data_IF_535923637997
#
_entry.id   IF_535923637997
#
_cell.length_a   1.000
_cell.length_b   1.000
_cell.length_c   1.000
_cell.angle_alpha   90.00
_cell.angle_beta   90.00
_cell.angle_gamma   90.00
#
_symmetry.space_group_name_H-M   'P 1'
#
loop_
_entity.id
_entity.type
_entity.pdbx_description
1 polymer ?
2 non-polymer ?
3 non-polymer ?
4 non-polymer ?
5 water ?
#
# COMPACT_ATOMS: atom_id res chain seq x y z
N UNK A 20 -10.24 30.74 15.30
CA UNK A 20 -11.16 29.58 15.04
C UNK A 20 -11.27 29.12 13.58
N UNK A 21 -10.36 29.63 12.74
CA UNK A 21 -10.35 29.35 11.31
C UNK A 21 -8.93 29.02 10.88
N UNK A 22 -8.68 27.72 10.68
CA UNK A 22 -7.38 27.28 10.23
C UNK A 22 -7.29 27.50 8.72
N UNK A 23 -6.07 27.49 8.20
CA UNK A 23 -5.86 27.64 6.77
C UNK A 23 -4.98 26.54 6.23
N UNK A 24 -5.20 26.22 4.96
CA UNK A 24 -4.37 25.27 4.25
C UNK A 24 -4.30 25.74 2.81
N UNK A 25 -3.24 25.32 2.12
CA UNK A 25 -3.09 25.57 0.70
C UNK A 25 -2.76 24.27 0.00
N UNK A 26 -3.45 24.03 -1.10
CA UNK A 26 -3.11 22.95 -2.01
C UNK A 26 -2.48 23.58 -3.23
N UNK A 27 -1.26 23.13 -3.57
CA UNK A 27 -0.52 23.68 -4.70
C UNK A 27 -0.49 22.66 -5.83
N UNK A 28 -1.38 22.84 -6.80
CA UNK A 28 -1.53 21.89 -7.91
C UNK A 28 -0.30 21.87 -8.83
N UNK A 29 0.54 22.90 -8.78
CA UNK A 29 1.77 22.95 -9.58
C UNK A 29 2.99 22.27 -8.93
N UNK A 30 2.87 21.80 -7.69
CA UNK A 30 3.97 21.11 -7.00
C UNK A 30 3.65 19.62 -6.95
N UNK A 31 3.96 18.92 -8.03
CA UNK A 31 3.65 17.52 -8.16
C UNK A 31 4.70 16.68 -7.44
N UNK A 32 4.18 15.66 -6.76
CA UNK A 32 4.97 14.70 -6.01
C UNK A 32 4.83 13.35 -6.67
N UNK A 33 4.59 12.28 -5.92
CA UNK A 33 4.61 10.94 -6.50
C UNK A 33 3.32 10.61 -7.22
N UNK A 34 3.47 9.83 -8.29
CA UNK A 34 2.33 9.25 -9.01
C UNK A 34 1.81 8.05 -8.21
N UNK A 35 0.52 8.05 -7.94
CA UNK A 35 -0.11 7.00 -7.16
C UNK A 35 -0.25 5.75 -8.00
N UNK A 36 0.18 4.62 -7.46
CA UNK A 36 0.03 3.31 -8.09
C UNK A 36 -1.23 2.59 -7.59
N UNK A 37 -1.54 2.71 -6.30
CA UNK A 37 -2.81 2.19 -5.82
C UNK A 37 -2.77 1.69 -4.40
N UNK A 38 -3.82 0.95 -4.03
CA UNK A 38 -4.08 0.57 -2.65
C UNK A 38 -4.66 -0.82 -2.68
N UNK A 39 -4.38 -1.64 -1.68
CA UNK A 39 -5.06 -2.93 -1.61
C UNK A 39 -4.68 -3.75 -0.41
N UNK A 40 -4.57 -5.06 -0.63
CA UNK A 40 -4.29 -5.99 0.45
C UNK A 40 -3.94 -7.36 -0.06
N UNK A 41 -3.76 -8.25 0.91
CA UNK A 41 -3.27 -9.59 0.68
C UNK A 41 -4.38 -10.64 0.58
N UNK A 42 -4.19 -11.57 -0.35
CA UNK A 42 -4.95 -12.83 -0.37
C UNK A 42 -3.97 -13.95 -0.10
N UNK A 43 -4.36 -14.94 0.71
CA UNK A 43 -3.47 -16.08 0.98
C UNK A 43 -4.30 -17.36 1.19
N UNK A 44 -4.59 -18.07 0.11
CA UNK A 44 -5.50 -19.20 0.18
C UNK A 44 -4.87 -20.47 0.74
N UNK A 45 -3.57 -20.45 0.99
CA UNK A 45 -2.89 -21.56 1.67
C UNK A 45 -2.89 -21.41 3.19
N UNK A 46 -2.72 -20.20 3.71
CA UNK A 46 -2.76 -20.00 5.14
C UNK A 46 -4.18 -19.79 5.68
N UNK A 47 -5.04 -19.15 4.88
CA UNK A 47 -6.41 -18.87 5.30
C UNK A 47 -7.34 -19.17 4.13
N UNK A 48 -8.65 -18.93 4.29
CA UNK A 48 -9.56 -19.16 3.18
C UNK A 48 -9.38 -18.10 2.10
N UNK A 49 -9.42 -18.54 0.85
CA UNK A 49 -9.48 -17.64 -0.30
C UNK A 49 -10.64 -16.68 -0.17
N UNK A 50 -10.53 -15.53 -0.83
CA UNK A 50 -11.71 -14.70 -1.04
C UNK A 50 -12.74 -15.48 -1.85
N UNK A 51 -14.00 -15.33 -1.50
CA UNK A 51 -15.10 -15.89 -2.28
C UNK A 51 -15.36 -15.02 -3.53
N UNK A 52 -16.12 -15.53 -4.50
CA UNK A 52 -16.41 -14.68 -5.65
C UNK A 52 -17.01 -13.32 -5.30
N UNK A 53 -17.95 -13.29 -4.36
CA UNK A 53 -18.59 -12.05 -3.95
C UNK A 53 -17.55 -11.12 -3.28
N UNK A 54 -16.68 -11.70 -2.44
CA UNK A 54 -15.67 -10.90 -1.74
C UNK A 54 -14.67 -10.32 -2.70
N UNK A 55 -14.36 -11.03 -3.77
CA UNK A 55 -13.45 -10.48 -4.78
C UNK A 55 -13.99 -9.18 -5.37
N UNK A 56 -15.29 -9.18 -5.64
CA UNK A 56 -15.96 -8.00 -6.18
C UNK A 56 -16.00 -6.89 -5.11
N UNK A 57 -16.29 -7.25 -3.87
CA UNK A 57 -16.32 -6.25 -2.80
C UNK A 57 -14.94 -5.60 -2.63
N UNK A 58 -13.87 -6.37 -2.81
CA UNK A 58 -12.51 -5.85 -2.67
C UNK A 58 -12.10 -4.97 -3.82
N UNK A 59 -12.29 -5.44 -5.05
CA UNK A 59 -11.69 -4.79 -6.21
C UNK A 59 -12.64 -4.00 -7.12
N UNK A 60 -13.94 -4.17 -6.91
CA UNK A 60 -14.89 -3.24 -7.49
C UNK A 60 -14.85 -1.89 -6.83
N UNK A 61 -15.38 -0.88 -7.50
CA UNK A 61 -15.42 0.45 -6.91
C UNK A 61 -16.82 1.05 -6.86
N UNK A 62 -17.85 0.19 -6.83
CA UNK A 62 -19.18 0.65 -6.56
C UNK A 62 -19.42 0.94 -5.11
N UNK A 63 -20.60 1.45 -4.75
CA UNK A 63 -20.96 1.64 -3.36
C UNK A 63 -20.88 0.30 -2.66
N UNK A 64 -20.35 0.29 -1.44
CA UNK A 64 -20.23 -0.94 -0.67
C UNK A 64 -19.05 -1.80 -1.09
N UNK A 65 -18.16 -1.23 -1.90
CA UNK A 65 -16.95 -1.91 -2.34
C UNK A 65 -15.72 -1.04 -2.04
N UNK A 66 -14.60 -1.71 -1.81
CA UNK A 66 -13.41 -1.06 -1.33
C UNK A 66 -12.64 -0.29 -2.38
N UNK A 67 -12.81 -0.61 -3.64
CA UNK A 67 -12.08 0.08 -4.68
C UNK A 67 -10.59 -0.19 -4.69
N UNK A 68 -10.17 -1.35 -4.16
CA UNK A 68 -8.76 -1.67 -4.19
C UNK A 68 -8.29 -1.86 -5.64
N UNK A 69 -7.03 -1.49 -5.88
CA UNK A 69 -6.40 -1.52 -7.18
C UNK A 69 -5.05 -2.29 -7.18
N UNK A 70 -4.69 -2.88 -6.03
CA UNK A 70 -3.53 -3.74 -5.94
C UNK A 70 -3.92 -4.98 -5.13
N UNK A 71 -3.57 -6.13 -5.67
CA UNK A 71 -3.63 -7.40 -4.95
C UNK A 71 -2.22 -7.90 -4.73
N UNK A 72 -1.92 -8.27 -3.48
CA UNK A 72 -0.69 -8.98 -3.16
C UNK A 72 -1.02 -10.44 -2.89
N UNK A 73 -0.16 -11.30 -3.44
CA UNK A 73 -0.24 -12.74 -3.25
C UNK A 73 1.12 -13.26 -2.83
N UNK A 74 1.13 -14.51 -2.39
CA UNK A 74 2.37 -15.19 -2.02
C UNK A 74 2.81 -16.16 -3.11
N UNK A 75 4.12 -16.35 -3.20
CA UNK A 75 4.74 -17.35 -4.06
C UNK A 75 5.00 -18.60 -3.23
N UNK A 76 4.17 -19.63 -3.36
CA UNK A 76 4.37 -20.79 -2.52
C UNK A 76 5.66 -21.52 -2.84
N UNK A 77 6.29 -22.03 -1.78
CA UNK A 77 7.49 -22.85 -1.91
C UNK A 77 7.19 -24.17 -2.64
N UNK A 78 5.93 -24.62 -2.55
CA UNK A 78 5.47 -25.83 -3.23
C UNK A 78 4.63 -25.45 -4.44
N UNK A 79 5.15 -25.70 -5.64
CA UNK A 79 4.45 -25.33 -6.86
C UNK A 79 3.10 -26.00 -7.01
N UNK A 80 2.85 -27.09 -6.28
CA UNK A 80 1.53 -27.72 -6.33
C UNK A 80 0.41 -26.87 -5.73
N UNK A 81 0.80 -25.80 -5.03
CA UNK A 81 -0.16 -24.86 -4.46
C UNK A 81 -0.43 -23.64 -5.34
N UNK A 82 0.35 -23.45 -6.40
CA UNK A 82 0.24 -22.22 -7.19
C UNK A 82 -1.15 -22.02 -7.78
N UNK A 83 -1.83 -23.09 -8.19
CA UNK A 83 -3.15 -22.96 -8.82
C UNK A 83 -4.16 -22.30 -7.88
N UNK A 84 -3.92 -22.38 -6.56
CA UNK A 84 -4.84 -21.81 -5.58
C UNK A 84 -4.94 -20.29 -5.70
N UNK A 85 -3.92 -19.66 -6.27
CA UNK A 85 -3.91 -18.19 -6.38
C UNK A 85 -4.73 -17.63 -7.55
N UNK A 86 -4.98 -18.47 -8.54
CA UNK A 86 -5.38 -18.02 -9.87
C UNK A 86 -6.76 -17.33 -9.90
N UNK A 87 -7.75 -17.90 -9.25
CA UNK A 87 -9.11 -17.37 -9.38
C UNK A 87 -9.21 -15.95 -8.83
N UNK A 88 -8.63 -15.69 -7.66
CA UNK A 88 -8.72 -14.37 -7.07
C UNK A 88 -7.87 -13.39 -7.88
N UNK A 89 -6.68 -13.81 -8.29
CA UNK A 89 -5.81 -12.91 -9.06
C UNK A 89 -6.43 -12.53 -10.42
N UNK A 90 -7.02 -13.50 -11.12
CA UNK A 90 -7.69 -13.22 -12.39
C UNK A 90 -8.81 -12.20 -12.18
N UNK A 91 -9.62 -12.40 -11.15
CA UNK A 91 -10.75 -11.49 -10.95
C UNK A 91 -10.28 -10.09 -10.58
N UNK A 92 -9.23 -10.01 -9.75
CA UNK A 92 -8.68 -8.69 -9.42
C UNK A 92 -8.24 -7.94 -10.66
N UNK A 93 -7.49 -8.62 -11.54
CA UNK A 93 -7.02 -8.04 -12.80
C UNK A 93 -8.19 -7.65 -13.68
N UNK A 94 -9.21 -8.50 -13.78
CA UNK A 94 -10.38 -8.17 -14.60
C UNK A 94 -11.03 -6.90 -14.09
N UNK A 95 -11.06 -6.72 -12.77
CA UNK A 95 -11.65 -5.52 -12.18
C UNK A 95 -10.72 -4.31 -12.14
N UNK A 96 -9.54 -4.43 -12.74
CA UNK A 96 -8.64 -3.27 -12.91
C UNK A 96 -7.44 -3.20 -12.02
N UNK A 97 -7.25 -4.18 -11.16
CA UNK A 97 -6.12 -4.20 -10.25
C UNK A 97 -4.87 -4.74 -10.92
N UNK A 98 -3.74 -4.43 -10.27
CA UNK A 98 -2.46 -5.05 -10.56
C UNK A 98 -2.12 -6.01 -9.43
N UNK A 99 -1.25 -6.97 -9.77
CA UNK A 99 -0.91 -8.03 -8.83
C UNK A 99 0.59 -8.12 -8.63
N UNK A 100 1.00 -8.14 -7.35
CA UNK A 100 2.41 -8.38 -7.01
C UNK A 100 2.50 -9.62 -6.13
N UNK A 101 3.61 -10.32 -6.24
CA UNK A 101 3.79 -11.56 -5.51
C UNK A 101 5.06 -11.58 -4.68
N UNK A 102 4.94 -12.11 -3.47
CA UNK A 102 6.09 -12.22 -2.57
C UNK A 102 6.29 -13.63 -2.06
N UNK A 103 7.55 -14.11 -2.09
CA UNK A 103 7.86 -15.43 -1.48
C UNK A 103 8.24 -15.30 -0.01
N UNK A 104 7.87 -16.29 0.79
CA UNK A 104 8.30 -16.39 2.20
C UNK A 104 9.47 -17.36 2.33
N UNK A 105 9.44 -18.50 1.62
CA UNK A 105 10.57 -19.43 1.59
C UNK A 105 10.79 -19.93 0.18
N UNK A 106 12.07 -20.21 -0.17
CA UNK A 106 12.34 -21.03 -1.34
C UNK A 106 11.85 -22.46 -1.13
N UNK A 107 11.76 -23.24 -2.21
CA UNK A 107 11.58 -24.67 -2.06
C UNK A 107 12.61 -25.25 -1.09
N UNK A 108 12.19 -26.23 -0.31
CA UNK A 108 13.02 -26.72 0.77
C UNK A 108 14.39 -27.26 0.30
N UNK A 109 14.48 -27.82 -0.91
CA UNK A 109 15.77 -28.29 -1.39
C UNK A 109 16.80 -27.18 -1.67
N UNK A 110 16.37 -25.92 -1.62
CA UNK A 110 17.29 -24.79 -1.80
C UNK A 110 17.70 -24.13 -0.50
N UNK A 111 17.15 -24.58 0.62
CA UNK A 111 17.35 -23.95 1.92
C UNK A 111 18.38 -24.72 2.71
N UNK A 112 19.12 -24.00 3.55
CA UNK A 112 19.95 -24.61 4.56
C UNK A 112 19.81 -23.81 5.82
N UNK A 113 20.38 -24.32 6.90
CA UNK A 113 20.28 -23.66 8.18
C UNK A 113 21.56 -23.04 8.71
N UNK A 114 21.38 -22.16 9.69
CA UNK A 114 22.47 -21.52 10.38
C UNK A 114 21.96 -21.03 11.72
N UNK A 115 22.91 -20.67 12.57
CA UNK A 115 22.60 -20.16 13.91
C UNK A 115 22.71 -18.64 13.86
N UNK A 116 21.61 -17.98 14.19
CA UNK A 116 21.50 -16.52 14.11
C UNK A 116 21.27 -15.94 15.49
N UNK A 117 22.21 -15.11 15.94
CA UNK A 117 22.20 -14.56 17.30
C UNK A 117 21.96 -15.66 18.33
N UNK A 118 22.69 -16.77 18.14
CA UNK A 118 22.64 -17.90 19.04
C UNK A 118 21.39 -18.78 18.93
N UNK A 119 20.46 -18.45 18.03
CA UNK A 119 19.26 -19.27 17.80
C UNK A 119 19.53 -20.22 16.64
N UNK A 120 19.52 -21.55 16.87
CA UNK A 120 19.86 -22.48 15.81
C UNK A 120 18.71 -22.73 14.82
N UNK A 121 19.04 -23.47 13.79
CA UNK A 121 18.07 -24.01 12.84
C UNK A 121 17.32 -22.94 12.05
N UNK A 122 17.93 -21.77 11.87
CA UNK A 122 17.33 -20.68 11.10
C UNK A 122 17.59 -20.90 9.63
N UNK A 123 16.65 -20.46 8.80
CA UNK A 123 16.70 -20.74 7.35
C UNK A 123 17.33 -19.64 6.53
N UNK A 124 18.11 -20.01 5.52
CA UNK A 124 18.53 -19.10 4.49
C UNK A 124 18.55 -19.84 3.16
N UNK A 125 18.56 -19.08 2.09
CA UNK A 125 18.80 -19.65 0.75
C UNK A 125 20.27 -20.06 0.64
N UNK A 126 20.53 -21.32 0.27
CA UNK A 126 21.87 -21.76 0.03
C UNK A 126 22.56 -20.88 -1.02
N UNK A 127 23.82 -20.56 -0.76
CA UNK A 127 24.56 -19.68 -1.67
C UNK A 127 24.74 -20.31 -3.05
N UNK A 128 24.74 -21.64 -3.11
CA UNK A 128 24.87 -22.34 -4.38
C UNK A 128 23.56 -22.52 -5.13
N UNK A 129 22.47 -21.97 -4.61
CA UNK A 129 21.15 -22.13 -5.21
C UNK A 129 20.55 -20.81 -5.65
N UNK A 130 21.34 -19.73 -5.70
CA UNK A 130 20.76 -18.44 -6.14
C UNK A 130 20.17 -18.50 -7.57
N UNK A 131 20.82 -19.25 -8.46
CA UNK A 131 20.31 -19.41 -9.82
C UNK A 131 19.06 -20.27 -9.86
N UNK A 132 19.02 -21.32 -9.05
CA UNK A 132 17.84 -22.16 -8.96
C UNK A 132 16.65 -21.37 -8.44
N UNK A 133 16.93 -20.45 -7.52
CA UNK A 133 15.88 -19.62 -6.97
C UNK A 133 15.34 -18.65 -8.03
N UNK A 134 16.23 -18.03 -8.81
CA UNK A 134 15.77 -17.28 -9.99
C UNK A 134 14.83 -18.12 -10.85
N UNK A 135 15.18 -19.37 -11.08
CA UNK A 135 14.34 -20.21 -11.92
C UNK A 135 12.98 -20.52 -11.28
N UNK A 136 12.96 -20.76 -9.97
CA UNK A 136 11.71 -20.92 -9.22
C UNK A 136 10.81 -19.67 -9.40
N UNK A 137 11.37 -18.48 -9.19
CA UNK A 137 10.59 -17.26 -9.34
C UNK A 137 10.07 -17.09 -10.78
N UNK A 138 10.94 -17.36 -11.76
CA UNK A 138 10.53 -17.29 -13.15
C UNK A 138 9.48 -18.32 -13.49
N UNK A 139 9.57 -19.51 -12.91
CA UNK A 139 8.56 -20.54 -13.11
C UNK A 139 7.21 -20.06 -12.58
N UNK A 140 7.20 -19.38 -11.45
CA UNK A 140 5.96 -18.84 -10.91
C UNK A 140 5.39 -17.77 -11.83
N UNK A 141 6.26 -16.84 -12.26
CA UNK A 141 5.83 -15.80 -13.19
C UNK A 141 5.24 -16.43 -14.47
N UNK A 142 5.90 -17.42 -15.04
CA UNK A 142 5.40 -18.07 -16.26
C UNK A 142 4.08 -18.82 -16.03
N UNK A 143 3.95 -19.52 -14.92
CA UNK A 143 2.71 -20.22 -14.58
C UNK A 143 1.56 -19.24 -14.46
N UNK A 144 1.76 -18.14 -13.73
CA UNK A 144 0.69 -17.17 -13.58
C UNK A 144 0.34 -16.53 -14.92
N UNK A 145 1.34 -16.22 -15.73
CA UNK A 145 1.09 -15.68 -17.08
C UNK A 145 0.23 -16.63 -17.93
N UNK A 146 0.56 -17.91 -17.89
CA UNK A 146 -0.20 -18.92 -18.63
C UNK A 146 -1.67 -18.96 -18.16
N UNK A 147 -1.91 -18.62 -16.90
CA UNK A 147 -3.23 -18.61 -16.31
C UNK A 147 -3.88 -17.22 -16.27
N UNK A 148 -3.40 -16.32 -17.11
CA UNK A 148 -4.05 -15.04 -17.33
C UNK A 148 -3.72 -14.02 -16.27
N UNK A 149 -2.62 -14.22 -15.56
CA UNK A 149 -2.20 -13.32 -14.49
C UNK A 149 -0.79 -12.85 -14.81
N UNK A 150 -0.70 -11.69 -15.45
CA UNK A 150 0.57 -11.06 -15.78
C UNK A 150 0.98 -10.24 -14.58
N UNK A 151 1.87 -10.79 -13.75
CA UNK A 151 2.31 -10.12 -12.52
C UNK A 151 2.93 -8.77 -12.82
N UNK A 152 2.55 -7.79 -11.99
CA UNK A 152 3.19 -6.48 -12.08
C UNK A 152 4.65 -6.55 -11.59
N UNK A 153 4.87 -7.34 -10.54
CA UNK A 153 6.17 -7.46 -9.90
C UNK A 153 6.23 -8.72 -9.09
N UNK A 154 7.45 -9.17 -8.85
CA UNK A 154 7.73 -10.26 -7.95
C UNK A 154 8.88 -9.83 -7.02
N UNK A 155 8.79 -10.21 -5.74
CA UNK A 155 9.73 -9.83 -4.71
C UNK A 155 10.74 -10.94 -4.46
N UNK A 156 11.94 -10.53 -4.05
CA UNK A 156 13.00 -11.47 -3.68
C UNK A 156 12.66 -12.25 -2.41
N UNK A 157 12.08 -11.56 -1.44
CA UNK A 157 11.84 -12.13 -0.14
C UNK A 157 10.91 -11.23 0.67
N UNK A 158 9.89 -11.82 1.27
CA UNK A 158 9.08 -11.17 2.30
C UNK A 158 9.88 -11.03 3.61
N UNK A 159 10.03 -9.81 4.13
CA UNK A 159 10.63 -9.62 5.45
C UNK A 159 11.90 -10.46 5.69
N UNK A 160 12.91 -10.24 4.85
CA UNK A 160 14.23 -10.93 5.03
C UNK A 160 14.87 -10.65 6.37
N UNK A 161 14.46 -9.56 7.04
CA UNK A 161 15.04 -9.11 8.29
C UNK A 161 14.11 -9.36 9.48
N UNK A 162 13.10 -10.20 9.29
CA UNK A 162 12.25 -10.63 10.42
C UNK A 162 11.79 -12.05 10.13
N UNK A 163 12.76 -12.93 9.88
CA UNK A 163 12.45 -14.24 9.30
C UNK A 163 12.59 -15.39 10.30
N UNK A 164 12.30 -15.12 11.57
CA UNK A 164 12.20 -16.18 12.57
C UNK A 164 11.42 -17.39 12.05
N UNK A 165 10.33 -17.14 11.30
CA UNK A 165 9.45 -18.21 10.85
C UNK A 165 9.51 -18.44 9.34
N UNK A 166 10.51 -17.88 8.68
CA UNK A 166 10.71 -18.09 7.25
C UNK A 166 12.20 -17.96 6.89
N UNK A 167 12.57 -17.34 5.77
CA UNK A 167 13.93 -17.36 5.25
C UNK A 167 14.62 -15.99 5.43
N UNK A 168 15.72 -15.97 6.18
CA UNK A 168 16.49 -14.76 6.43
C UNK A 168 17.39 -14.45 5.27
N UNK A 169 17.55 -13.16 4.99
CA UNK A 169 18.62 -12.65 4.13
C UNK A 169 19.28 -11.46 4.80
N UNK A 170 20.61 -11.50 4.89
CA UNK A 170 21.38 -10.33 5.34
C UNK A 170 21.35 -9.28 4.23
N UNK A 171 21.65 -8.03 4.57
CA UNK A 171 21.77 -7.01 3.54
C UNK A 171 22.72 -7.41 2.41
N UNK A 172 23.82 -8.09 2.74
CA UNK A 172 24.78 -8.47 1.72
C UNK A 172 24.30 -9.64 0.86
N UNK A 173 23.56 -10.57 1.44
CA UNK A 173 22.96 -11.67 0.65
C UNK A 173 21.96 -11.08 -0.34
N UNK A 174 21.13 -10.17 0.14
CA UNK A 174 20.16 -9.48 -0.71
C UNK A 174 20.89 -8.74 -1.83
N UNK A 175 21.98 -8.04 -1.48
CA UNK A 175 22.75 -7.32 -2.48
C UNK A 175 23.30 -8.24 -3.54
N UNK A 176 23.89 -9.37 -3.14
CA UNK A 176 24.44 -10.30 -4.13
C UNK A 176 23.35 -10.77 -5.10
N UNK A 177 22.20 -11.11 -4.53
CA UNK A 177 21.10 -11.53 -5.38
C UNK A 177 20.68 -10.43 -6.35
N UNK A 178 20.48 -9.22 -5.82
CA UNK A 178 20.04 -8.11 -6.67
C UNK A 178 21.05 -7.77 -7.76
N UNK A 179 22.34 -7.85 -7.43
CA UNK A 179 23.41 -7.46 -8.34
C UNK A 179 23.63 -8.53 -9.43
N UNK A 180 23.70 -9.80 -9.02
CA UNK A 180 24.22 -10.87 -9.86
C UNK A 180 23.15 -11.79 -10.43
N UNK A 181 21.94 -11.74 -9.89
CA UNK A 181 20.87 -12.68 -10.28
C UNK A 181 19.57 -12.05 -10.71
N UNK A 182 19.16 -10.97 -10.06
CA UNK A 182 17.83 -10.40 -10.28
C UNK A 182 17.59 -9.91 -11.69
N UNK A 183 18.64 -9.55 -12.44
CA UNK A 183 18.47 -9.18 -13.83
C UNK A 183 17.91 -10.28 -14.72
N UNK A 184 17.95 -11.52 -14.23
CA UNK A 184 17.47 -12.67 -14.99
C UNK A 184 15.99 -12.95 -14.75
N UNK A 185 15.35 -12.19 -13.85
CA UNK A 185 13.96 -12.39 -13.53
C UNK A 185 13.08 -11.74 -14.59
N UNK A 186 12.13 -12.51 -15.10
CA UNK A 186 11.25 -12.08 -16.19
C UNK A 186 10.05 -11.28 -15.70
N UNK A 187 10.31 -10.25 -14.91
CA UNK A 187 9.24 -9.49 -14.27
C UNK A 187 9.89 -8.28 -13.63
N UNK A 188 9.13 -7.26 -13.27
CA UNK A 188 9.65 -6.24 -12.36
C UNK A 188 10.06 -6.92 -11.05
N UNK A 189 11.21 -6.49 -10.52
CA UNK A 189 11.76 -7.03 -9.28
C UNK A 189 11.51 -6.03 -8.16
N UNK A 190 10.89 -6.54 -7.10
CA UNK A 190 10.66 -5.81 -5.84
C UNK A 190 11.63 -6.27 -4.75
N UNK A 191 12.14 -5.32 -3.98
CA UNK A 191 13.03 -5.66 -2.87
C UNK A 191 13.13 -4.43 -1.98
N UNK A 192 13.52 -4.61 -0.71
CA UNK A 192 13.76 -5.85 0.03
C UNK A 192 12.61 -6.23 0.97
N UNK A 193 11.52 -5.44 1.02
CA UNK A 193 10.40 -5.70 1.93
C UNK A 193 10.83 -5.91 3.38
N UNK A 194 11.62 -4.97 3.92
CA UNK A 194 11.96 -4.99 5.34
C UNK A 194 10.68 -4.87 6.15
N UNK A 195 10.62 -5.57 7.29
CA UNK A 195 9.45 -5.51 8.14
C UNK A 195 9.09 -4.13 8.65
N UNK A 196 10.09 -3.25 8.74
CA UNK A 196 9.92 -1.94 9.36
C UNK A 196 10.56 -0.85 8.50
N UNK A 197 10.76 -1.10 7.21
CA UNK A 197 11.40 -0.11 6.34
C UNK A 197 12.77 0.26 6.90
N UNK A 198 13.52 -0.76 7.33
CA UNK A 198 14.85 -0.52 7.83
C UNK A 198 15.77 -0.27 6.65
N UNK A 199 16.46 0.85 6.68
CA UNK A 199 17.21 1.28 5.50
C UNK A 199 18.45 0.43 5.25
N UNK A 200 18.97 -0.22 6.29
CA UNK A 200 20.11 -1.09 6.12
C UNK A 200 19.85 -2.23 5.12
N UNK A 201 18.58 -2.62 4.96
CA UNK A 201 18.27 -3.70 4.01
C UNK A 201 18.31 -3.25 2.55
N UNK A 202 18.06 -1.96 2.32
CA UNK A 202 17.94 -1.42 0.96
C UNK A 202 19.12 -0.53 0.55
N UNK A 203 19.83 0.09 1.50
CA UNK A 203 20.93 0.97 1.12
C UNK A 203 21.94 0.28 0.16
N UNK A 204 22.29 -1.01 0.42
CA UNK A 204 23.33 -1.59 -0.46
C UNK A 204 22.85 -1.72 -1.92
N UNK A 205 21.55 -1.97 -2.12
CA UNK A 205 20.99 -2.03 -3.46
C UNK A 205 21.09 -0.64 -4.12
N UNK A 206 20.63 0.39 -3.42
CA UNK A 206 20.64 1.74 -4.00
C UNK A 206 22.04 2.23 -4.30
N UNK A 207 23.02 1.82 -3.48
CA UNK A 207 24.41 2.25 -3.65
C UNK A 207 25.23 1.44 -4.67
N UNK A 208 24.67 0.36 -5.21
CA UNK A 208 25.36 -0.45 -6.20
C UNK A 208 24.67 -0.25 -7.54
N UNK A 209 25.38 0.31 -8.54
CA UNK A 209 24.69 0.61 -9.80
C UNK A 209 24.02 -0.58 -10.47
N UNK A 210 24.66 -1.74 -10.46
CA UNK A 210 24.08 -2.93 -11.09
C UNK A 210 22.85 -3.45 -10.34
N UNK A 211 22.94 -3.54 -9.01
CA UNK A 211 21.79 -3.94 -8.22
C UNK A 211 20.64 -2.97 -8.40
N UNK A 212 20.94 -1.68 -8.42
CA UNK A 212 19.91 -0.67 -8.60
C UNK A 212 19.23 -0.80 -9.98
N UNK A 213 20.03 -1.08 -11.01
CA UNK A 213 19.50 -1.30 -12.36
C UNK A 213 18.54 -2.46 -12.39
N UNK A 214 18.78 -3.49 -11.57
CA UNK A 214 17.94 -4.68 -11.52
C UNK A 214 16.72 -4.54 -10.62
N UNK A 215 16.70 -3.49 -9.79
CA UNK A 215 15.54 -3.16 -8.99
C UNK A 215 14.51 -2.41 -9.82
N UNK A 216 13.25 -2.74 -9.61
CA UNK A 216 12.17 -1.96 -10.20
C UNK A 216 11.30 -1.28 -9.18
N UNK A 217 11.06 -1.96 -8.05
CA UNK A 217 10.21 -1.43 -7.01
C UNK A 217 10.90 -1.61 -5.65
N UNK A 218 11.06 -0.51 -4.91
CA UNK A 218 11.50 -0.56 -3.53
C UNK A 218 10.24 -0.85 -2.72
N UNK A 219 10.15 -2.05 -2.15
CA UNK A 219 9.03 -2.46 -1.31
C UNK A 219 9.43 -2.41 0.16
N UNK A 220 8.52 -1.97 1.03
CA UNK A 220 8.76 -1.89 2.46
C UNK A 220 7.50 -2.22 3.24
N UNK A 221 7.63 -2.79 4.43
CA UNK A 221 6.53 -2.90 5.35
C UNK A 221 6.67 -1.86 6.45
N UNK A 222 5.58 -1.64 7.18
CA UNK A 222 5.49 -0.50 8.09
C UNK A 222 5.28 -0.89 9.57
N UNK A 223 5.63 -2.12 9.95
CA UNK A 223 5.37 -2.56 11.32
C UNK A 223 6.31 -1.85 12.28
N UNK A 224 5.75 -0.99 13.09
CA UNK A 224 6.54 -0.20 14.03
C UNK A 224 7.30 0.93 13.37
N UNK A 225 7.00 1.26 12.11
CA UNK A 225 7.72 2.37 11.46
C UNK A 225 7.14 3.71 11.89
N UNK A 226 7.98 4.53 12.53
CA UNK A 226 7.55 5.84 12.98
C UNK A 226 7.67 6.86 11.83
N UNK A 227 6.95 7.98 11.99
CA UNK A 227 6.95 9.01 10.97
C UNK A 227 8.34 9.52 10.61
N UNK A 228 9.19 9.68 11.64
CA UNK A 228 10.55 10.15 11.41
C UNK A 228 11.38 9.19 10.53
N UNK A 229 10.94 7.92 10.46
CA UNK A 229 11.60 6.92 9.62
C UNK A 229 10.94 6.66 8.28
N UNK A 230 9.95 7.48 7.95
CA UNK A 230 9.30 7.35 6.65
C UNK A 230 10.01 8.02 5.48
N UNK A 231 10.68 9.16 5.69
CA UNK A 231 11.48 9.68 4.60
C UNK A 231 12.66 8.78 4.27
N UNK A 232 13.20 8.87 3.06
CA UNK A 232 14.33 8.05 2.66
C UNK A 232 15.20 8.84 1.71
N UNK A 233 16.08 9.68 2.27
CA UNK A 233 16.91 10.56 1.44
C UNK A 233 17.68 9.83 0.35
N UNK A 234 18.27 8.67 0.65
CA UNK A 234 19.00 7.95 -0.38
C UNK A 234 18.13 7.54 -1.57
N UNK A 235 16.87 7.17 -1.29
CA UNK A 235 15.96 6.82 -2.35
C UNK A 235 15.57 8.06 -3.19
N UNK A 236 15.42 9.22 -2.54
CA UNK A 236 15.16 10.44 -3.28
C UNK A 236 16.32 10.71 -4.22
N UNK A 237 17.54 10.44 -3.76
CA UNK A 237 18.74 10.71 -4.54
C UNK A 237 18.94 9.72 -5.68
N UNK A 238 18.75 8.43 -5.38
CA UNK A 238 19.17 7.37 -6.29
C UNK A 238 18.03 6.60 -6.99
N UNK A 239 16.79 6.89 -6.65
CA UNK A 239 15.64 6.07 -7.04
C UNK A 239 14.87 6.47 -8.29
N UNK A 240 15.45 7.33 -9.13
CA UNK A 240 14.78 7.70 -10.37
C UNK A 240 14.36 6.48 -11.17
N UNK A 241 13.11 6.45 -11.59
CA UNK A 241 12.62 5.36 -12.41
C UNK A 241 12.17 4.15 -11.59
N UNK A 242 12.33 4.20 -10.27
CA UNK A 242 11.94 3.10 -9.39
C UNK A 242 10.65 3.45 -8.66
N UNK A 243 9.74 2.50 -8.49
CA UNK A 243 8.54 2.76 -7.71
C UNK A 243 8.80 2.49 -6.22
N UNK A 244 7.94 3.06 -5.38
CA UNK A 244 8.08 2.96 -3.93
C UNK A 244 6.76 2.49 -3.37
N UNK A 245 6.72 1.27 -2.84
CA UNK A 245 5.46 0.66 -2.38
C UNK A 245 5.56 0.23 -0.92
N UNK A 246 4.51 0.50 -0.17
CA UNK A 246 4.38 -0.02 1.16
C UNK A 246 3.51 -1.25 1.01
N UNK A 247 4.15 -2.42 1.05
CA UNK A 247 3.51 -3.67 0.60
C UNK A 247 2.83 -4.52 1.68
N UNK A 248 2.95 -4.16 2.95
CA UNK A 248 2.28 -4.88 4.02
C UNK A 248 2.28 -4.09 5.31
N UNK A 249 1.09 -3.94 5.88
CA UNK A 249 0.97 -3.61 7.31
C UNK A 249 -0.44 -3.95 7.76
N UNK A 250 -0.61 -4.07 9.07
CA UNK A 250 -1.88 -3.80 9.74
C UNK A 250 -1.57 -2.81 10.86
N UNK A 251 -2.50 -1.93 11.15
CA UNK A 251 -2.32 -0.94 12.21
C UNK A 251 -3.68 -0.67 12.86
N UNK A 252 -3.71 -0.29 14.13
CA UNK A 252 -2.58 -0.24 15.03
C UNK A 252 -2.27 -1.56 15.70
N UNK A 253 -3.01 -2.62 15.36
CA UNK A 253 -2.83 -3.93 15.96
C UNK A 253 -3.61 -4.93 15.13
N UNK A 254 -3.45 -6.21 15.48
CA UNK A 254 -4.19 -7.31 14.87
C UNK A 254 -5.11 -7.95 15.90
N UNK A 255 -5.63 -7.14 16.81
CA UNK A 255 -6.48 -7.69 17.86
C UNK A 255 -7.70 -8.35 17.23
N UNK A 256 -8.12 -9.49 17.76
CA UNK A 256 -9.34 -10.17 17.31
C UNK A 256 -10.53 -9.23 17.36
N UNK A 257 -11.34 -9.18 16.29
CA UNK A 257 -12.60 -8.45 16.30
C UNK A 257 -12.42 -6.95 16.57
N UNK A 258 -11.31 -6.39 16.09
CA UNK A 258 -11.00 -4.98 16.29
C UNK A 258 -11.36 -4.09 15.13
N UNK A 259 -11.80 -4.65 13.99
CA UNK A 259 -11.88 -3.83 12.77
C UNK A 259 -12.89 -2.70 12.81
N UNK A 260 -13.89 -2.78 13.69
CA UNK A 260 -14.87 -1.73 13.85
C UNK A 260 -14.60 -0.80 15.02
N UNK A 261 -13.52 -1.01 15.76
CA UNK A 261 -13.25 -0.18 16.93
C UNK A 261 -13.05 1.27 16.53
N UNK A 262 -13.67 2.15 17.30
CA UNK A 262 -13.69 3.57 16.99
C UNK A 262 -13.49 4.33 18.29
N UNK A 263 -12.64 5.36 18.33
CA UNK A 263 -11.91 5.98 17.23
C UNK A 263 -10.59 5.30 16.83
N UNK A 264 -10.31 4.10 17.34
CA UNK A 264 -9.09 3.39 16.96
C UNK A 264 -8.84 3.35 15.45
N UNK A 265 -9.89 3.12 14.69
CA UNK A 265 -9.75 2.95 13.23
C UNK A 265 -9.15 4.19 12.56
N UNK A 266 -9.25 5.36 13.18
CA UNK A 266 -8.63 6.54 12.59
C UNK A 266 -7.13 6.36 12.38
N UNK A 267 -6.52 5.49 13.20
CA UNK A 267 -5.09 5.22 13.04
C UNK A 267 -4.73 4.66 11.66
N UNK A 268 -5.69 3.98 11.04
CA UNK A 268 -5.47 3.45 9.68
C UNK A 268 -5.35 4.61 8.69
N UNK A 269 -6.33 5.51 8.71
CA UNK A 269 -6.25 6.67 7.83
C UNK A 269 -4.98 7.46 8.09
N UNK A 270 -4.63 7.63 9.37
CA UNK A 270 -3.44 8.41 9.68
C UNK A 270 -2.17 7.73 9.16
N UNK A 271 -2.10 6.40 9.24
CA UNK A 271 -0.94 5.70 8.74
C UNK A 271 -0.81 5.83 7.20
N UNK A 272 -1.95 5.81 6.52
CA UNK A 272 -1.98 6.02 5.07
C UNK A 272 -1.58 7.44 4.69
N UNK A 273 -2.17 8.41 5.38
CA UNK A 273 -1.72 9.80 5.24
C UNK A 273 -0.19 9.88 5.34
N UNK A 274 0.34 9.29 6.42
CA UNK A 274 1.76 9.34 6.67
C UNK A 274 2.56 8.65 5.57
N UNK A 275 2.12 7.46 5.13
CA UNK A 275 2.81 6.82 4.04
C UNK A 275 2.91 7.74 2.80
N UNK A 276 1.76 8.35 2.46
CA UNK A 276 1.70 9.18 1.26
C UNK A 276 2.49 10.48 1.38
N UNK A 277 2.31 11.17 2.49
CA UNK A 277 2.83 12.52 2.62
C UNK A 277 4.24 12.56 3.27
N UNK A 278 4.48 11.72 4.27
CA UNK A 278 5.77 11.64 4.96
C UNK A 278 6.71 10.69 4.28
N UNK A 279 6.19 9.63 3.67
CA UNK A 279 7.02 8.65 2.98
C UNK A 279 7.08 8.75 1.45
N UNK A 280 6.20 9.56 0.84
CA UNK A 280 6.09 9.63 -0.63
C UNK A 280 5.79 8.29 -1.28
N UNK A 281 5.12 7.42 -0.53
CA UNK A 281 4.79 6.11 -1.07
C UNK A 281 3.75 6.17 -2.20
N UNK A 282 3.96 5.32 -3.19
CA UNK A 282 3.02 5.25 -4.33
C UNK A 282 1.93 4.19 -4.16
N UNK A 283 2.13 3.27 -3.20
CA UNK A 283 1.18 2.17 -2.98
C UNK A 283 1.13 1.89 -1.50
N UNK A 284 -0.07 1.50 -1.05
CA UNK A 284 -0.24 1.13 0.36
C UNK A 284 -1.09 -0.12 0.37
N UNK A 285 -0.52 -1.21 0.89
CA UNK A 285 -1.12 -2.54 0.80
C UNK A 285 -1.23 -3.12 2.20
N UNK A 286 -2.47 -3.41 2.63
CA UNK A 286 -2.71 -4.07 3.90
C UNK A 286 -2.29 -5.53 3.83
N UNK A 287 -2.24 -6.14 5.01
CA UNK A 287 -2.19 -7.60 5.14
C UNK A 287 -3.57 -8.20 4.73
N UNK A 288 -4.02 -9.29 5.34
CA UNK A 288 -5.21 -9.98 4.82
C UNK A 288 -6.38 -9.05 4.59
N UNK A 289 -6.91 -9.09 3.38
CA UNK A 289 -8.12 -8.31 3.04
C UNK A 289 -9.30 -8.64 3.95
N UNK A 290 -9.59 -9.95 4.09
CA UNK A 290 -10.72 -10.40 4.88
C UNK A 290 -10.17 -10.96 6.18
N UNK A 291 -10.49 -10.30 7.28
CA UNK A 291 -10.03 -10.75 8.60
C UNK A 291 -10.73 -9.92 9.66
N UNK A 292 -10.78 -10.38 10.91
CA UNK A 292 -11.55 -9.67 11.92
C UNK A 292 -10.90 -8.36 12.36
N UNK A 293 -9.67 -8.13 11.92
CA UNK A 293 -8.96 -6.85 12.12
C UNK A 293 -8.60 -6.17 10.80
N UNK A 294 -9.21 -6.64 9.71
CA UNK A 294 -8.90 -6.15 8.38
C UNK A 294 -9.96 -5.24 7.79
N UNK A 295 -9.77 -4.85 6.52
CA UNK A 295 -10.70 -3.92 5.88
C UNK A 295 -12.05 -4.53 5.52
N UNK A 296 -12.07 -5.85 5.33
CA UNK A 296 -13.31 -6.60 5.11
C UNK A 296 -13.45 -7.59 6.25
N UNK A 297 -14.61 -7.55 6.90
CA UNK A 297 -14.90 -8.48 8.00
C UNK A 297 -15.22 -9.86 7.46
N UNK A 298 -15.25 -10.83 8.37
CA UNK A 298 -15.50 -12.21 7.97
C UNK A 298 -16.90 -12.36 7.36
N UNK A 299 -17.84 -11.46 7.69
CA UNK A 299 -19.19 -11.49 7.09
C UNK A 299 -19.24 -10.87 5.67
N UNK A 300 -18.08 -10.45 5.15
CA UNK A 300 -18.00 -9.91 3.81
C UNK A 300 -18.30 -8.43 3.67
N UNK A 301 -18.59 -7.76 4.79
CA UNK A 301 -18.88 -6.34 4.76
C UNK A 301 -17.64 -5.53 5.14
N UNK A 302 -17.66 -4.25 4.78
CA UNK A 302 -16.53 -3.36 5.03
C UNK A 302 -16.52 -2.95 6.50
N UNK A 303 -15.35 -3.02 7.13
CA UNK A 303 -15.16 -2.58 8.52
C UNK A 303 -14.86 -1.10 8.59
N UNK A 304 -14.85 -0.54 9.80
CA UNK A 304 -14.41 0.84 9.95
C UNK A 304 -12.99 1.01 9.42
N UNK A 305 -12.09 0.06 9.69
CA UNK A 305 -10.73 0.12 9.16
C UNK A 305 -10.78 0.13 7.61
N UNK A 306 -11.69 -0.66 7.03
CA UNK A 306 -11.88 -0.66 5.59
C UNK A 306 -12.36 0.67 5.05
N UNK A 307 -13.30 1.31 5.74
CA UNK A 307 -13.75 2.63 5.27
C UNK A 307 -12.61 3.64 5.33
N UNK A 308 -11.73 3.54 6.33
CA UNK A 308 -10.53 4.40 6.37
C UNK A 308 -9.71 4.21 5.09
N UNK A 309 -9.48 2.96 4.71
CA UNK A 309 -8.73 2.72 3.49
C UNK A 309 -9.46 3.28 2.26
N UNK A 310 -10.78 3.06 2.25
CA UNK A 310 -11.66 3.46 1.14
C UNK A 310 -11.65 4.96 0.87
N UNK A 311 -11.54 5.75 1.92
CA UNK A 311 -11.38 7.21 1.78
C UNK A 311 -10.25 7.59 0.84
N UNK A 312 -9.21 6.76 0.75
CA UNK A 312 -8.15 6.91 -0.23
C UNK A 312 -8.46 6.06 -1.46
N UNK A 313 -8.68 4.76 -1.29
CA UNK A 313 -8.70 3.86 -2.42
C UNK A 313 -9.84 4.12 -3.41
N UNK A 314 -11.01 4.53 -2.92
CA UNK A 314 -12.15 4.73 -3.83
C UNK A 314 -12.01 5.98 -4.69
N UNK A 315 -11.17 6.93 -4.25
CA UNK A 315 -11.15 8.26 -4.82
C UNK A 315 -9.82 8.66 -5.42
N UNK A 316 -8.72 8.22 -4.80
CA UNK A 316 -7.37 8.51 -5.29
C UNK A 316 -6.99 7.34 -6.18
N UNK A 317 -7.29 7.48 -7.48
CA UNK A 317 -7.16 6.37 -8.41
C UNK A 317 -5.75 6.27 -8.97
N UNK A 318 -5.36 5.08 -9.45
CA UNK A 318 -4.04 4.94 -10.05
C UNK A 318 -3.79 5.97 -11.13
N UNK A 319 -2.60 6.56 -11.14
CA UNK A 319 -2.24 7.59 -12.12
C UNK A 319 -2.46 9.00 -11.64
N UNK A 320 -3.26 9.20 -10.61
CA UNK A 320 -3.32 10.51 -9.96
C UNK A 320 -1.94 10.80 -9.39
N UNK A 321 -1.67 12.09 -9.18
CA UNK A 321 -0.37 12.51 -8.67
C UNK A 321 -0.57 13.30 -7.39
N UNK A 322 0.12 12.90 -6.33
CA UNK A 322 0.06 13.69 -5.11
C UNK A 322 0.61 15.08 -5.41
N UNK A 323 0.06 16.09 -4.73
CA UNK A 323 0.57 17.46 -4.86
C UNK A 323 0.83 18.01 -3.46
N UNK A 324 1.68 19.02 -3.40
CA UNK A 324 1.98 19.67 -2.13
C UNK A 324 0.69 20.26 -1.52
N UNK A 325 0.49 20.04 -0.23
CA UNK A 325 -0.65 20.60 0.46
C UNK A 325 -0.29 20.69 1.94
N UNK A 326 -0.77 21.74 2.61
CA UNK A 326 -0.48 21.92 4.02
C UNK A 326 -0.88 20.64 4.76
N UNK A 327 0.10 19.94 5.31
CA UNK A 327 -0.21 18.59 5.78
C UNK A 327 -0.86 18.50 7.14
N UNK A 328 -0.64 19.50 7.99
CA UNK A 328 -1.11 19.49 9.39
C UNK A 328 -1.61 20.89 9.73
N UNK A 329 -2.74 21.30 9.10
CA UNK A 329 -3.11 22.73 9.20
C UNK A 329 -3.50 23.23 10.58
N UNK A 330 -3.96 22.32 11.43
CA UNK A 330 -4.20 22.63 12.83
C UNK A 330 -4.05 21.34 13.63
N UNK A 331 -3.92 21.43 14.95
CA UNK A 331 -3.67 20.26 15.74
C UNK A 331 -4.76 19.22 15.49
N UNK A 332 -4.34 17.98 15.29
CA UNK A 332 -5.21 16.83 15.08
C UNK A 332 -5.87 16.76 13.69
N UNK A 333 -5.47 17.65 12.78
CA UNK A 333 -6.03 17.65 11.44
C UNK A 333 -4.90 17.37 10.46
N UNK A 334 -5.15 16.41 9.58
CA UNK A 334 -4.14 15.96 8.60
C UNK A 334 -4.76 15.94 7.21
N UNK A 335 -4.05 16.54 6.26
CA UNK A 335 -4.56 16.77 4.93
C UNK A 335 -3.57 16.27 3.88
N UNK A 336 -4.08 15.52 2.90
CA UNK A 336 -3.34 15.18 1.68
C UNK A 336 -4.19 15.53 0.47
N UNK A 337 -3.53 15.70 -0.67
CA UNK A 337 -4.25 16.05 -1.88
C UNK A 337 -3.56 15.41 -3.06
N UNK A 338 -4.37 14.88 -3.99
CA UNK A 338 -3.85 14.29 -5.22
C UNK A 338 -4.67 14.86 -6.39
N UNK A 339 -3.97 15.04 -7.50
CA UNK A 339 -4.54 15.64 -8.70
C UNK A 339 -4.74 14.60 -9.80
N UNK A 340 -5.86 14.72 -10.48
CA UNK A 340 -6.11 13.96 -11.69
C UNK A 340 -5.59 14.82 -12.85
N UNK A 341 -4.53 14.37 -13.52
CA UNK A 341 -3.91 15.19 -14.56
C UNK A 341 -4.76 15.32 -15.81
N UNK A 342 -5.78 14.48 -15.95
CA UNK A 342 -6.66 14.59 -17.13
C UNK A 342 -7.39 15.93 -17.18
N UNK A 343 -7.83 16.41 -16.01
CA UNK A 343 -8.58 17.68 -15.92
C UNK A 343 -8.14 18.62 -14.80
N UNK A 344 -7.04 18.29 -14.12
CA UNK A 344 -6.56 19.09 -12.99
C UNK A 344 -7.57 19.18 -11.84
N UNK A 345 -8.46 18.20 -11.76
CA UNK A 345 -9.29 18.07 -10.56
C UNK A 345 -8.48 17.52 -9.40
N UNK A 346 -9.02 17.69 -8.20
CA UNK A 346 -8.31 17.44 -6.96
C UNK A 346 -9.13 16.52 -6.07
N UNK A 347 -8.46 15.60 -5.39
CA UNK A 347 -9.06 14.79 -4.34
C UNK A 347 -8.31 15.10 -3.03
N UNK A 348 -9.02 15.60 -2.02
CA UNK A 348 -8.38 15.93 -0.74
C UNK A 348 -8.94 14.98 0.31
N UNK A 349 -8.06 14.36 1.09
CA UNK A 349 -8.48 13.48 2.17
C UNK A 349 -8.03 14.15 3.47
N UNK A 350 -8.98 14.44 4.35
CA UNK A 350 -8.74 15.23 5.56
C UNK A 350 -9.24 14.45 6.76
N UNK A 351 -8.29 14.18 7.66
CA UNK A 351 -8.57 13.48 8.88
C UNK A 351 -8.69 14.49 10.02
N UNK A 352 -9.74 14.37 10.84
CA UNK A 352 -9.86 15.16 12.06
C UNK A 352 -9.93 14.23 13.27
N UNK A 353 -8.83 14.14 14.02
CA UNK A 353 -8.78 13.27 15.21
C UNK A 353 -9.28 13.97 16.44
N UNK A 354 -9.61 15.26 16.34
CA UNK A 354 -10.09 16.03 17.48
C UNK A 354 -11.49 15.67 17.91
N UNK A 355 -11.75 15.89 19.21
CA UNK A 355 -13.11 15.83 19.71
C UNK A 355 -13.92 17.09 19.41
N UNK A 356 -13.27 18.08 18.80
CA UNK A 356 -13.97 19.27 18.32
C UNK A 356 -13.98 19.31 16.81
N UNK A 357 -15.05 19.87 16.26
CA UNK A 357 -15.13 20.14 14.82
C UNK A 357 -14.10 21.20 14.45
N UNK A 358 -13.62 21.14 13.21
CA UNK A 358 -12.60 22.05 12.74
C UNK A 358 -13.02 22.67 11.43
N UNK A 359 -12.90 23.99 11.35
CA UNK A 359 -13.20 24.70 10.12
C UNK A 359 -11.89 25.15 9.50
N UNK A 360 -11.71 24.83 8.21
CA UNK A 360 -10.49 25.16 7.50
C UNK A 360 -10.80 25.86 6.21
N UNK A 361 -10.10 26.98 5.97
CA UNK A 361 -10.15 27.63 4.66
C UNK A 361 -9.06 27.00 3.79
N UNK A 362 -9.45 26.17 2.83
CA UNK A 362 -8.50 25.52 1.97
C UNK A 362 -8.38 26.29 0.67
N UNK A 363 -7.24 26.93 0.48
CA UNK A 363 -6.97 27.70 -0.71
C UNK A 363 -6.38 26.76 -1.79
N UNK A 364 -6.95 26.83 -3.00
CA UNK A 364 -6.49 26.03 -4.14
C UNK A 364 -6.22 27.02 -5.28
N UNK A 365 -5.15 27.82 -5.16
CA UNK A 365 -4.94 28.90 -6.12
C UNK A 365 -4.86 28.36 -7.54
N UNK A 366 -5.40 29.12 -8.47
CA UNK A 366 -5.31 28.78 -9.87
C UNK A 366 -6.28 27.73 -10.37
N UNK A 367 -7.12 27.17 -9.51
CA UNK A 367 -8.13 26.22 -9.99
C UNK A 367 -9.36 26.93 -10.55
N UNK A 368 -10.00 26.31 -11.54
CA UNK A 368 -11.28 26.80 -12.05
C UNK A 368 -12.43 26.02 -11.40
N UNK A 369 -12.10 25.01 -10.62
CA UNK A 369 -13.11 24.23 -9.92
C UNK A 369 -13.76 25.11 -8.85
N UNK A 370 -15.08 25.02 -8.71
CA UNK A 370 -15.78 25.85 -7.73
C UNK A 370 -16.70 25.05 -6.79
N UNK A 371 -16.73 23.73 -6.93
CA UNK A 371 -17.57 22.89 -6.09
C UNK A 371 -16.86 21.59 -5.79
N UNK A 372 -16.90 21.19 -4.51
CA UNK A 372 -16.46 19.86 -4.07
C UNK A 372 -17.63 19.10 -3.52
N UNK A 373 -17.70 17.82 -3.85
CA UNK A 373 -18.58 16.90 -3.14
C UNK A 373 -17.77 16.30 -2.00
N UNK A 374 -18.48 15.76 -1.00
CA UNK A 374 -17.76 15.19 0.13
C UNK A 374 -18.44 13.98 0.69
N UNK A 375 -17.60 13.08 1.20
CA UNK A 375 -17.99 11.84 1.81
C UNK A 375 -17.34 11.73 3.17
N UNK A 376 -18.12 11.41 4.19
CA UNK A 376 -17.65 11.52 5.58
C UNK A 376 -17.87 10.20 6.33
N UNK A 377 -16.81 9.76 7.04
CA UNK A 377 -16.92 8.62 7.96
C UNK A 377 -16.65 9.08 9.37
N UNK A 378 -17.53 8.69 10.29
CA UNK A 378 -17.39 8.90 11.73
C UNK A 378 -17.69 7.58 12.44
N UNK A 379 -17.79 7.61 13.77
CA UNK A 379 -18.22 6.43 14.49
C UNK A 379 -19.63 5.95 14.14
N UNK A 380 -20.44 6.83 13.55
CA UNK A 380 -21.87 6.55 13.34
C UNK A 380 -22.31 6.49 11.88
N UNK A 381 -21.41 6.76 10.95
CA UNK A 381 -21.78 6.67 9.53
C UNK A 381 -20.53 6.38 8.68
N UNK A 382 -20.74 5.79 7.51
CA UNK A 382 -19.66 5.31 6.66
C UNK A 382 -19.76 5.89 5.28
N UNK A 383 -18.76 6.68 4.87
CA UNK A 383 -18.73 7.30 3.54
C UNK A 383 -20.06 7.96 3.20
N UNK A 384 -20.59 8.70 4.16
CA UNK A 384 -21.86 9.37 3.97
C UNK A 384 -21.69 10.60 3.11
N UNK A 385 -22.44 10.70 2.02
CA UNK A 385 -22.35 11.89 1.18
C UNK A 385 -23.03 13.04 1.90
N UNK A 386 -22.32 14.14 2.08
CA UNK A 386 -22.87 15.28 2.81
C UNK A 386 -22.94 16.47 1.85
N UNK A 387 -23.31 17.64 2.37
CA UNK A 387 -23.57 18.79 1.50
C UNK A 387 -22.33 19.21 0.73
N UNK A 388 -22.53 19.63 -0.52
CA UNK A 388 -21.42 20.15 -1.34
C UNK A 388 -20.78 21.39 -0.72
N UNK A 389 -19.51 21.57 -1.04
CA UNK A 389 -18.76 22.76 -0.68
C UNK A 389 -18.71 23.66 -1.90
N UNK A 390 -19.24 24.86 -1.78
CA UNK A 390 -19.14 25.86 -2.84
C UNK A 390 -18.01 26.84 -2.53
N UNK A 391 -17.03 26.91 -3.42
CA UNK A 391 -15.89 27.79 -3.22
C UNK A 391 -16.30 29.25 -3.27
N UNK A 392 -15.58 30.07 -2.50
CA UNK A 392 -15.60 31.50 -2.71
C UNK A 392 -14.28 31.83 -3.40
N UNK A 393 -14.34 32.15 -4.70
CA UNK A 393 -13.15 32.20 -5.54
C UNK A 393 -12.42 30.86 -5.51
N UNK A 394 -11.13 30.88 -5.15
CA UNK A 394 -10.32 29.67 -5.08
C UNK A 394 -10.20 29.09 -3.67
N UNK A 395 -11.02 29.58 -2.73
CA UNK A 395 -11.04 29.08 -1.37
C UNK A 395 -12.26 28.24 -1.09
N UNK A 396 -12.02 27.05 -0.55
CA UNK A 396 -13.03 26.08 -0.15
C UNK A 396 -13.03 26.04 1.37
N UNK A 397 -14.09 26.56 1.99
CA UNK A 397 -14.20 26.53 3.44
C UNK A 397 -14.92 25.26 3.84
N UNK A 398 -14.22 24.40 4.57
CA UNK A 398 -14.76 23.10 4.98
C UNK A 398 -14.84 23.01 6.49
N UNK A 399 -15.83 22.26 6.97
CA UNK A 399 -15.93 21.94 8.40
C UNK A 399 -15.86 20.44 8.54
N UNK A 400 -14.95 20.02 9.37
CA UNK A 400 -14.73 18.59 9.62
C UNK A 400 -15.39 18.24 10.95
N UNK A 401 -16.26 17.25 10.94
CA UNK A 401 -16.82 16.76 12.18
C UNK A 401 -15.74 16.21 13.08
N UNK A 402 -15.99 16.21 14.40
CA UNK A 402 -15.02 15.56 15.29
C UNK A 402 -14.80 14.09 14.91
N UNK A 403 -13.58 13.63 15.08
CA UNK A 403 -13.26 12.21 14.96
C UNK A 403 -13.81 11.64 13.64
N UNK A 404 -13.29 12.18 12.55
CA UNK A 404 -13.88 11.89 11.22
C UNK A 404 -12.79 11.86 10.16
N UNK A 405 -13.13 11.24 9.03
CA UNK A 405 -12.37 11.41 7.80
C UNK A 405 -13.33 11.88 6.74
N UNK A 406 -12.89 12.85 5.93
CA UNK A 406 -13.66 13.37 4.82
C UNK A 406 -12.82 13.28 3.57
N UNK A 407 -13.41 12.76 2.50
CA UNK A 407 -12.83 12.91 1.16
C UNK A 407 -13.64 13.89 0.35
N UNK A 408 -12.94 14.91 -0.15
CA UNK A 408 -13.51 15.95 -1.01
C UNK A 408 -13.11 15.64 -2.44
N UNK A 409 -14.10 15.66 -3.34
CA UNK A 409 -13.86 15.35 -4.77
C UNK A 409 -14.55 16.32 -5.74
X LIG B 1 3.30 -12.68 8.53
X LIG B 1 3.89 -13.03 7.28
X LIG B 1 2.52 -11.36 8.49
X LIG B 1 3.42 -10.27 8.76
X LIG B 1 1.46 -11.37 9.58
X LIG B 1 2.07 -11.48 10.87
X LIG C 1 -10.91 23.09 21.52
X LIG C 1 -11.89 24.14 21.49
X LIG C 1 -10.20 23.00 20.18
X LIG C 1 -9.82 21.66 19.82
X LIG C 1 -8.98 23.91 20.22
X LIG C 1 -8.76 24.42 18.91
X LIG D 1 5.60 -9.25 11.42
X LIG D 1 5.83 -10.77 11.26
X LIG D 1 4.47 -8.88 12.41
X LIG D 1 6.89 -8.53 11.80
X LIG D 1 5.19 -8.79 10.09
X LIG D 1 5.78 -11.56 12.46
X LIG D 1 3.20 -9.26 11.89
X LIG D 1 6.64 -7.12 11.89
X LIG E 1 -13.90 24.77 25.30
X LIG E 1 -12.76 23.88 24.97
X LIG E 1 -13.23 22.79 24.00
X LIG E 1 -13.32 21.59 24.27
X LIG E 1 -12.13 23.28 26.24
X LIG E 1 -13.12 23.20 27.26
X LIG E 1 -11.05 24.18 26.76
X LIG E 1 -13.59 23.13 22.89
#
# INVERSE_FOLDING_TARGET
MGSSHHHHHHSSGLVPRGSHMASATINLSAEKQVIRGFGGMNHPVWISDLTPQQRDTAFGNGEGQLGFTILRIHVDENRNNWSKEVATARRAIELGAIVSASPWNPPSNMVETFTRNGVPNQKRLRYDKYGDYVQHLNDFVAYMKSNGVDLYAISVQNEPDYAHEWTWWTPQEMLRFMRDYAGQINCRVMAPESFQYLKNMSDPILNDPQALANLDILGAHFYGTTVNNMPYPLFEQKGAGKELWMTEVYVPNSDSNSADRWPEALEVAHNMHNALVEGNFQAYVWWYIRRSYGPMKEDGTISKRGYMMAHYSKFVRPGYVRVDATKNPTYNVYLSACKNKKDNSVVAVVINKSTEAKTINISVPGTSIRKWERYVTTGSKNLRKESDINASGTTFQVTLEPQSVTTFV
GOL C1 O1 C2 O2 C3 O3
GOL C1 O1 C2 O2 C3 O3
TRS C C1 C2 C3 N O1 O2 O3
THR N CA C O CB OG1 CG2 OXT
#
